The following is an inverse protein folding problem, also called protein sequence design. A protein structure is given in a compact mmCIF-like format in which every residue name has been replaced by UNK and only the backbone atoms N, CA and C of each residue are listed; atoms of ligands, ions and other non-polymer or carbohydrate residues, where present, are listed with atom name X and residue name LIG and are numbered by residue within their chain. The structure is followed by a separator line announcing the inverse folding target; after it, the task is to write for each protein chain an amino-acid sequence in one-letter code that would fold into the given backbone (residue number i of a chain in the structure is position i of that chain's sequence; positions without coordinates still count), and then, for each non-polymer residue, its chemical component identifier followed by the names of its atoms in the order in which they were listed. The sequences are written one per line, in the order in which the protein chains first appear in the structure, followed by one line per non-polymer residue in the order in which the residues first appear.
data_IF_454121703700
#
_entry.id   IF_454121703700
#
_cell.length_a   1.000
_cell.length_b   1.000
_cell.length_c   1.000
_cell.angle_alpha   90.00
_cell.angle_beta   90.00
_cell.angle_gamma   90.00
#
_symmetry.space_group_name_H-M   'P 1'
#
loop_
_entity.id
_entity.type
_entity.pdbx_description
1 polymer ?
#
# COMPACT_ATOMS: atom_id res chain seq x y z
N UNK A 1 -26.57 37.35 -30.47
CA UNK A 1 -25.65 37.06 -29.16
C UNK A 1 -26.03 36.00 -28.00
N UNK A 2 -27.13 35.87 -27.78
CA UNK A 2 -27.59 35.15 -26.15
C UNK A 2 -27.49 34.04 -26.99
N UNK A 3 -28.13 33.47 -27.66
CA UNK A 3 -27.98 31.59 -28.03
C UNK A 3 -26.35 31.31 -28.22
N UNK A 4 -25.75 32.31 -28.71
CA UNK A 4 -24.29 31.76 -29.36
C UNK A 4 -23.49 31.77 -27.66
N UNK A 5 -23.97 32.85 -26.98
CA UNK A 5 -23.49 32.88 -25.43
C UNK A 5 -23.92 31.16 -24.83
N UNK A 6 -25.12 31.15 -24.98
CA UNK A 6 -25.23 29.92 -24.29
C UNK A 6 -24.75 28.23 -24.96
N UNK A 7 -24.38 28.33 -26.20
CA UNK A 7 -23.77 27.30 -27.15
C UNK A 7 -22.65 27.37 -26.78
N UNK A 8 -21.60 28.30 -26.26
CA UNK A 8 -20.01 28.32 -25.75
C UNK A 8 -19.83 27.84 -24.39
N UNK A 9 -20.87 28.30 -23.25
CA UNK A 9 -21.20 28.31 -22.51
C UNK A 9 -21.51 26.47 -21.79
N UNK A 10 -22.45 25.75 -22.76
CA UNK A 10 -22.59 23.99 -22.94
C UNK A 10 -21.34 23.79 -23.53
N UNK A 11 -20.69 24.39 -24.69
CA UNK A 11 -19.58 23.29 -24.98
C UNK A 11 -18.38 23.20 -24.26
N UNK A 12 -18.01 24.26 -23.07
CA UNK A 12 -17.06 24.55 -22.10
C UNK A 12 -17.83 23.88 -20.68
N UNK A 13 -18.95 23.31 -20.90
CA UNK A 13 -19.12 22.18 -19.24
C UNK A 13 -19.13 20.30 -20.03
N UNK A 14 -18.43 20.59 -21.25
CA UNK A 14 -18.71 19.20 -21.91
C UNK A 14 -17.16 18.70 -21.69
N UNK A 15 -15.95 19.38 -21.70
CA UNK A 15 -15.14 18.96 -21.71
C UNK A 15 -14.79 18.42 -20.56
N UNK A 16 -14.86 16.37 -20.76
CA UNK A 16 -14.38 15.91 -19.60
C UNK A 16 -12.85 16.47 -19.18
N UNK A 17 -12.54 16.95 -18.42
CA UNK A 17 -10.93 17.31 -17.49
C UNK A 17 -10.39 16.27 -17.44
N UNK A 18 -8.85 15.87 -17.53
CA UNK A 18 -8.63 14.57 -17.11
C UNK A 18 -8.65 14.40 -15.69
N UNK A 19 -8.58 15.23 -14.90
CA UNK A 19 -9.00 15.56 -13.28
C UNK A 19 -9.66 14.71 -12.46
N UNK A 20 -10.85 14.67 -13.48
CA UNK A 20 -11.59 13.50 -13.15
C UNK A 20 -11.61 12.03 -13.23
N UNK A 21 -10.60 11.57 -14.23
CA UNK A 21 -10.38 10.27 -15.07
C UNK A 21 -8.88 10.02 -14.04
N UNK A 22 -8.43 10.43 -12.97
CA UNK A 22 -7.42 9.77 -12.53
C UNK A 22 -7.41 8.33 -11.85
N UNK A 23 -6.80 7.14 -12.12
CA UNK A 23 -6.48 5.98 -11.51
C UNK A 23 -6.70 6.36 -10.07
N UNK A 24 -7.89 6.42 -9.62
CA UNK A 24 -8.27 6.45 -7.95
C UNK A 24 -9.26 7.49 -7.51
N UNK A 25 -9.54 8.43 -8.51
CA UNK A 25 -10.80 9.44 -8.05
C UNK A 25 -12.43 8.34 -8.33
N UNK A 26 -12.49 7.79 -8.06
CA UNK A 26 -13.64 6.93 -8.15
C UNK A 26 -14.29 6.22 -6.64
N UNK A 27 -14.06 7.52 -5.83
CA UNK A 27 -14.31 7.22 -4.43
C UNK A 27 -14.33 6.16 -3.34
N UNK A 28 -13.70 5.19 -4.01
CA UNK A 28 -13.96 3.56 -3.79
C UNK A 28 -12.60 2.88 -3.03
N UNK A 29 -11.80 3.42 -4.30
CA UNK A 29 -10.22 3.47 -4.38
C UNK A 29 -9.85 3.46 -2.39
N UNK A 30 -8.86 3.10 -1.82
CA UNK A 30 -8.03 3.34 -0.32
C UNK A 30 -9.50 3.09 0.20
N UNK A 31 -10.61 3.00 0.30
CA UNK A 31 -11.69 2.88 1.36
C UNK A 31 -12.44 1.92 1.13
N UNK A 32 -12.38 1.16 0.04
CA UNK A 32 -13.33 -0.18 0.34
C UNK A 32 -12.34 -1.30 -0.58
N UNK A 33 -12.13 -2.86 -0.01
CA UNK A 33 -11.35 -4.39 -1.43
C UNK A 33 -11.95 -3.78 -2.85
N UNK A 34 -11.26 -3.04 -3.53
CA UNK A 34 -11.63 -2.77 -4.50
C UNK A 34 -11.09 -4.08 -5.88
N UNK A 35 -10.42 -4.78 -5.26
CA UNK A 35 -9.12 -5.61 -6.17
C UNK A 35 -9.47 -7.10 -5.34
N UNK A 36 -9.33 -8.04 -6.15
CA UNK A 36 -10.10 -9.42 -6.20
C UNK A 36 -8.54 -10.20 -5.82
N UNK A 37 -7.78 -10.27 -6.53
CA UNK A 37 -6.21 -10.58 -6.57
C UNK A 37 -4.96 -9.67 -5.86
N UNK A 38 -4.10 -10.37 -5.09
CA UNK A 38 -2.58 -9.64 -4.36
C UNK A 38 -1.95 -10.07 -5.53
N UNK A 39 -0.63 -9.78 -4.88
CA UNK A 39 0.60 -10.06 -5.12
C UNK A 39 0.99 -10.22 -3.93
N UNK A 40 2.07 -10.89 -3.42
CA UNK A 40 3.52 -10.24 -2.31
C UNK A 40 4.78 -11.01 -2.66
N UNK A 41 5.33 -10.11 -2.39
CA UNK A 41 7.06 -9.71 -2.50
C UNK A 41 7.74 -10.53 -1.32
N UNK A 42 8.35 -11.98 -0.79
CA UNK A 42 8.30 -12.23 0.06
C UNK A 42 9.89 -11.85 0.40
N UNK A 43 9.98 -11.64 1.45
CA UNK A 43 11.23 -11.49 2.50
C UNK A 43 12.47 -11.06 1.98
N UNK A 44 12.08 -9.53 1.25
CA UNK A 44 12.81 -9.11 0.22
C UNK A 44 13.96 -8.22 1.47
N UNK A 45 15.32 -8.39 1.14
CA UNK A 45 16.21 -7.63 2.33
C UNK A 45 16.23 -5.94 2.17
N UNK A 46 16.28 -5.59 3.21
CA UNK A 46 16.07 -4.05 3.36
C UNK A 46 17.31 -3.64 3.59
N UNK A 47 17.94 -4.50 4.67
CA UNK A 47 19.27 -3.33 5.83
C UNK A 47 19.52 -5.09 6.29
N UNK A 48 20.37 -4.87 7.70
CA UNK A 48 21.31 -5.48 7.90
C UNK A 48 21.53 -5.13 9.40
N UNK A 49 21.65 -5.51 10.64
CA UNK A 49 22.67 -4.79 11.69
C UNK A 49 22.20 -6.32 12.73
N UNK A 50 23.44 -5.95 14.06
CA UNK A 50 23.55 -6.45 15.14
C UNK A 50 22.07 -6.66 15.81
N UNK A 51 22.13 -7.63 16.55
CA UNK A 51 20.65 -8.33 17.15
C UNK A 51 21.78 -8.22 18.55
N UNK A 52 20.70 -8.44 19.61
CA UNK A 52 20.47 -8.32 20.99
C UNK A 52 21.56 -9.22 21.08
N UNK A 53 22.01 -10.50 20.92
CA UNK A 53 22.98 -11.46 20.86
C UNK A 53 24.28 -11.34 20.46
N UNK A 54 24.31 -10.26 19.77
CA UNK A 54 25.76 -9.42 19.08
C UNK A 54 25.93 -10.20 17.74
N UNK A 55 25.12 -11.21 16.84
CA UNK A 55 25.04 -11.83 16.34
C UNK A 55 24.34 -10.60 14.73
N UNK A 56 24.75 -10.77 13.92
CA UNK A 56 24.44 -9.82 12.83
C UNK A 56 23.19 -10.46 11.92
N UNK A 57 22.13 -9.83 11.56
CA UNK A 57 20.75 -10.16 11.10
C UNK A 57 20.50 -9.71 10.08
N UNK A 58 19.90 -9.86 9.02
CA UNK A 58 19.31 -9.37 7.65
C UNK A 58 18.03 -9.18 8.00
N UNK A 59 17.30 -7.67 7.97
CA UNK A 59 16.14 -7.29 8.39
C UNK A 59 15.46 -7.31 6.55
N UNK A 60 14.24 -8.23 6.65
CA UNK A 60 13.13 -8.54 5.54
C UNK A 60 11.95 -7.63 5.71
N UNK A 61 11.44 -7.49 4.52
CA UNK A 61 10.23 -7.09 4.36
C UNK A 61 9.40 -8.20 3.05
N UNK A 62 7.90 -7.93 4.00
CA UNK A 62 7.06 -8.55 2.32
C UNK A 62 6.69 -7.74 2.16
N UNK A 63 6.26 -7.57 0.51
CA UNK A 63 5.85 -6.50 -0.06
C UNK A 63 4.05 -6.89 -0.50
N UNK A 64 3.05 -6.58 -0.19
CA UNK A 64 1.86 -6.71 -0.73
C UNK A 64 1.62 -5.71 -1.87
N UNK A 65 1.02 -5.91 -2.82
CA UNK A 65 0.42 -5.24 -4.04
C UNK A 65 -0.61 -5.47 -4.75
N UNK A 66 -1.63 -4.97 -5.08
CA UNK A 66 -2.87 -5.40 -6.24
C UNK A 66 -2.17 -5.37 -7.07
N UNK A 67 -2.94 -7.06 -7.97
CA UNK A 67 -2.47 -7.19 -8.88
C UNK A 67 -3.60 -6.60 -9.94
N UNK A 68 -3.42 -6.33 -11.63
CA UNK A 68 -3.72 -5.52 -12.11
C UNK A 68 -4.17 -3.62 -11.68
N UNK A 69 -3.35 -2.79 -11.07
CA UNK A 69 -3.66 -1.76 -10.45
C UNK A 69 -2.91 -0.83 -11.55
N UNK A 70 -3.68 -0.19 -12.35
CA UNK A 70 -2.82 0.48 -13.45
C UNK A 70 -2.45 1.92 -12.46
N UNK A 71 -2.46 2.40 -11.47
CA UNK A 71 -2.18 3.43 -10.58
C UNK A 71 -0.76 2.97 -10.95
N UNK A 72 0.01 4.18 -10.89
CA UNK A 72 1.69 3.90 -11.15
C UNK A 72 2.11 4.87 -9.61
N UNK A 73 2.00 5.79 -9.06
CA UNK A 73 1.56 6.30 -7.81
C UNK A 73 0.89 6.10 -6.61
N UNK A 74 0.97 4.96 -5.97
CA UNK A 74 0.30 4.27 -4.87
C UNK A 74 0.89 4.94 -2.92
N UNK A 75 0.09 4.96 -2.02
CA UNK A 75 0.36 5.20 -1.14
C UNK A 75 1.01 4.22 -0.83
N UNK A 76 2.07 4.47 0.30
CA UNK A 76 2.60 2.63 1.22
C UNK A 76 2.01 3.36 2.38
N UNK A 77 1.95 2.14 3.02
CA UNK A 77 1.68 1.85 4.33
C UNK A 77 2.51 0.81 4.90
N UNK A 78 3.57 1.29 5.78
CA UNK A 78 4.36 0.44 6.55
C UNK A 78 3.61 -0.15 7.56
N UNK A 79 4.09 -1.49 8.11
CA UNK A 79 2.97 -2.22 8.75
C UNK A 79 5.08 -2.81 9.70
N UNK A 80 4.55 -2.77 10.99
CA UNK A 80 5.63 -2.95 12.42
C UNK A 80 4.33 -4.05 12.97
N UNK A 81 5.16 -5.28 12.97
CA UNK A 81 4.56 -6.28 13.69
C UNK A 81 4.52 -6.01 15.63
N UNK A 82 3.77 -6.54 16.32
CA UNK A 82 3.42 -6.45 17.24
C UNK A 82 4.53 -7.64 18.15
N UNK A 83 4.26 -7.79 19.47
CA UNK A 83 5.11 -8.50 20.54
C UNK A 83 6.17 -7.91 21.38
N UNK A 84 6.75 -6.70 21.62
CA UNK A 84 6.97 -5.74 22.87
C UNK A 84 8.78 -6.23 21.65
N UNK A 85 8.76 -5.93 21.16
CA UNK A 85 9.82 -6.05 20.52
C UNK A 85 10.35 -7.28 20.71
N UNK A 86 10.10 -8.11 21.36
CA UNK A 86 10.58 -9.87 22.49
C UNK A 86 10.08 -10.67 21.41
N UNK A 87 9.23 -10.90 20.35
CA UNK A 87 8.92 -11.65 19.45
C UNK A 87 8.21 -10.98 18.25
N UNK A 88 7.76 -11.77 17.02
CA UNK A 88 7.03 -11.43 15.75
C UNK A 88 7.91 -11.57 14.35
N UNK A 89 7.43 -10.79 13.16
CA UNK A 89 7.71 -11.21 12.30
C UNK A 89 7.18 -11.09 11.18
N UNK A 90 7.46 -10.14 9.51
CA UNK A 90 7.13 -9.68 8.71
C UNK A 90 5.72 -10.25 8.22
N UNK A 91 5.25 -11.45 8.49
CA UNK A 91 4.58 -12.72 8.31
C UNK A 91 3.96 -13.43 9.34
N UNK A 92 3.79 -12.51 10.50
CA UNK A 92 3.16 -12.89 11.39
C UNK A 92 1.82 -12.74 11.39
N UNK A 93 0.92 -13.96 11.94
CA UNK A 93 -0.61 -13.83 11.52
C UNK A 93 -1.31 -12.70 11.87
N UNK A 94 -0.98 -11.78 13.30
CA UNK A 94 -1.31 -10.28 13.39
C UNK A 94 -1.04 -9.09 12.70
N UNK A 95 -0.10 -9.53 11.60
CA UNK A 95 0.17 -8.07 10.16
C UNK A 95 -0.27 -8.77 9.06
N UNK A 96 -0.61 -10.52 8.92
CA UNK A 96 -0.97 -10.60 7.58
C UNK A 96 -2.16 -10.00 6.83
N UNK A 97 -3.31 -10.83 7.49
CA UNK A 97 -4.75 -10.18 7.77
C UNK A 97 -5.01 -8.57 7.20
N UNK A 98 -4.19 -7.69 7.85
CA UNK A 98 -4.00 -6.07 7.63
C UNK A 98 -3.40 -6.07 6.61
N UNK A 99 -2.20 -6.50 6.00
CA UNK A 99 -1.62 -6.15 4.81
C UNK A 99 -2.43 -6.88 3.66
N UNK A 100 -3.17 -7.93 4.06
CA UNK A 100 -3.68 -8.19 2.38
C UNK A 100 -5.36 -7.57 2.17
N UNK A 101 -5.56 -6.67 3.31
CA UNK A 101 -6.54 -6.33 3.42
C UNK A 101 -6.84 -4.84 2.64
N UNK A 102 -5.68 -4.55 2.90
CA UNK A 102 -5.45 -3.09 2.90
C UNK A 102 -4.47 -2.24 1.27
N UNK A 103 -3.47 -3.76 1.11
CA UNK A 103 -3.52 -4.33 -0.22
C UNK A 103 -4.26 -4.46 -1.86
N UNK A 104 -5.51 -5.06 -1.14
CA UNK A 104 -7.32 -5.09 -1.72
C UNK A 104 -7.63 -3.82 -1.63
N UNK A 105 -7.16 -2.74 -0.67
CA UNK A 105 -7.34 -1.34 -1.20
C UNK A 105 -7.12 -0.65 -2.07
N UNK A 106 -5.66 -1.01 -2.54
CA UNK A 106 -5.12 -0.12 -3.51
C UNK A 106 -3.82 0.16 -3.02
N UNK A 107 -3.20 -0.13 -2.16
CA UNK A 107 -2.73 0.44 -1.05
C UNK A 107 -1.16 -0.73 -1.16
N UNK A 108 0.33 -0.01 -1.52
CA UNK A 108 1.36 -1.02 -1.66
C UNK A 108 1.64 -0.82 -0.01
N UNK A 109 1.24 -2.43 0.66
CA UNK A 109 2.37 -2.64 1.96
C UNK A 109 3.97 -3.11 2.17
N UNK A 110 4.49 -2.78 2.94
CA UNK A 110 5.19 -3.31 3.52
C UNK A 110 5.68 -3.50 4.97
N UNK A 111 5.65 -4.99 5.07
CA UNK A 111 5.30 -5.88 6.41
C UNK A 111 6.42 -5.45 6.50
N UNK A 112 7.47 -5.41 7.56
CA UNK A 112 8.81 -5.08 7.63
C UNK A 112 9.02 -6.19 9.20
N UNK A 113 10.32 -7.31 9.07
CA UNK A 113 10.81 -7.44 10.39
C UNK A 113 12.16 -6.51 10.52
N UNK A 114 12.13 -6.54 12.28
CA UNK A 114 12.55 -5.39 12.91
C UNK A 114 13.54 -6.42 13.98
N UNK A 115 14.55 -5.66 14.50
CA UNK A 115 15.78 -6.19 15.58
C UNK A 115 14.68 -6.77 16.68
N UNK A 116 14.87 -7.82 17.19
CA UNK A 116 14.14 -7.86 18.81
C UNK A 116 15.25 -7.74 19.36
N UNK A 117 14.56 -7.33 20.76
CA UNK A 117 15.43 -6.83 22.04
C UNK A 117 16.26 -7.69 22.92
N UNK A 118 15.32 -8.63 23.04
CA UNK A 118 16.33 -9.44 24.23
C UNK A 118 15.20 -10.90 23.92
N UNK A 119 16.19 -12.17 23.88
CA UNK A 119 15.67 -13.70 23.82
C UNK A 119 14.90 -13.99 25.33
N UNK A 120 13.93 -14.19 25.29
CA UNK A 120 13.20 -15.04 27.01
C UNK A 120 14.57 -16.52 27.49
#
# INVERSE_FOLDING_TARGET
MRIFFFVILTALFSINLPAQIGAGCDGARYRYRVFDDISVDYDIPYGSNISADGSNITLVMDIYKPVGDVANNRPVVLVAHGGFFLAGSNDGSDVVPLCQDLARMGYVVASISYRLGINN
#
